data_IF_137553837942
#
_entry.id   IF_137553837942
#
_cell.length_a   1.000
_cell.length_b   1.000
_cell.length_c   1.000
_cell.angle_alpha   90.00
_cell.angle_beta   90.00
_cell.angle_gamma   90.00
#
_symmetry.space_group_name_H-M   'P 1'
#
loop_
_entity.id
_entity.type
_entity.pdbx_description
1 polymer ?
#
# COMPACT_ATOMS: atom_id res chain seq x y z
N UNK A 1 29.04 -8.84 56.32
CA UNK A 1 30.08 -7.56 56.12
C UNK A 1 29.43 -6.86 54.52
N UNK A 2 29.50 -8.20 53.57
CA UNK A 2 29.12 -7.84 51.70
C UNK A 2 27.68 -7.04 51.42
N UNK A 3 26.72 -7.34 52.29
CA UNK A 3 25.44 -6.54 51.78
C UNK A 3 24.99 -5.00 51.92
N UNK A 4 26.01 -4.65 53.27
CA UNK A 4 25.85 -3.09 53.44
C UNK A 4 26.63 -2.20 51.91
N UNK A 5 27.56 -3.03 51.30
CA UNK A 5 28.20 -2.24 50.87
C UNK A 5 27.60 -1.93 48.72
N UNK A 6 26.78 -2.92 48.79
CA UNK A 6 26.01 -2.30 47.41
C UNK A 6 24.25 -1.18 47.74
N UNK A 7 24.37 -1.39 48.87
CA UNK A 7 22.94 -0.59 49.21
C UNK A 7 23.56 1.06 49.02
N UNK A 8 24.82 1.20 49.67
CA UNK A 8 25.37 2.36 49.60
C UNK A 8 25.77 3.19 48.30
N UNK A 9 26.53 1.88 47.55
CA UNK A 9 26.89 1.91 45.89
C UNK A 9 25.58 2.48 45.23
N UNK A 10 24.08 1.94 45.02
CA UNK A 10 23.07 2.09 44.77
C UNK A 10 22.70 3.86 45.17
N UNK A 11 22.56 3.92 46.77
CA UNK A 11 22.33 5.12 46.98
C UNK A 11 22.88 6.61 46.52
N UNK A 12 24.16 6.09 46.67
CA UNK A 12 25.27 6.89 45.53
C UNK A 12 24.97 7.21 43.90
N UNK A 13 24.27 6.16 43.14
CA UNK A 13 24.60 6.02 42.13
C UNK A 13 22.64 6.75 41.67
N UNK A 14 21.95 6.85 42.60
CA UNK A 14 20.71 7.69 42.53
C UNK A 14 20.47 8.71 42.87
N UNK A 15 21.43 9.66 43.84
CA UNK A 15 21.89 10.70 44.00
C UNK A 15 22.30 11.38 42.73
N UNK A 16 23.48 10.61 42.34
CA UNK A 16 24.31 11.33 41.05
C UNK A 16 23.19 11.64 40.28
N UNK A 17 22.02 10.64 40.04
CA UNK A 17 20.87 10.47 38.46
C UNK A 17 20.22 11.60 39.08
N UNK A 18 19.92 11.83 40.34
CA UNK A 18 18.67 12.84 40.81
C UNK A 18 19.46 13.91 40.43
N UNK A 19 20.69 14.33 41.18
CA UNK A 19 21.40 15.36 40.75
C UNK A 19 21.84 15.81 39.23
N UNK A 20 22.02 14.73 38.19
CA UNK A 20 22.07 14.94 36.75
C UNK A 20 20.51 15.73 35.92
N UNK A 21 19.69 14.98 36.68
CA UNK A 21 18.60 15.33 35.92
C UNK A 21 17.83 16.41 36.72
N UNK A 22 18.49 17.01 37.83
CA UNK A 22 18.17 19.03 38.12
C UNK A 22 18.81 19.56 37.56
N UNK A 23 19.94 19.72 37.07
CA UNK A 23 20.98 20.22 36.66
C UNK A 23 20.52 20.65 34.73
N UNK A 24 19.84 18.97 34.37
CA UNK A 24 19.78 19.66 32.98
C UNK A 24 18.31 19.96 32.63
N UNK A 25 17.05 19.74 33.82
CA UNK A 25 16.26 20.77 33.64
C UNK A 25 16.19 22.32 33.63
N UNK A 26 16.94 22.55 34.10
CA UNK A 26 17.37 24.04 33.91
C UNK A 26 17.76 25.14 32.71
N UNK A 27 18.14 24.21 31.93
CA UNK A 27 18.74 24.63 29.88
C UNK A 27 17.95 24.10 29.19
N UNK A 28 16.12 23.92 29.47
CA UNK A 28 15.33 24.28 28.09
C UNK A 28 15.87 25.23 27.61
N UNK A 29 15.76 25.03 26.08
CA UNK A 29 16.07 26.25 25.47
C UNK A 29 14.25 26.37 25.18
N UNK A 30 14.11 27.85 25.86
CA UNK A 30 12.59 28.76 25.19
C UNK A 30 13.33 28.99 24.17
N UNK A 31 12.70 28.22 22.95
CA UNK A 31 12.81 28.74 21.40
C UNK A 31 12.47 27.05 20.59
N UNK A 32 11.39 27.44 20.33
CA UNK A 32 10.47 26.67 18.83
C UNK A 32 11.64 27.96 17.88
N UNK A 33 12.15 26.55 17.00
CA UNK A 33 12.75 27.14 15.84
C UNK A 33 11.43 27.76 15.33
N UNK A 34 11.25 28.84 14.45
CA UNK A 34 10.23 29.27 13.54
C UNK A 34 10.78 28.66 11.85
N UNK A 35 9.75 28.18 11.33
CA UNK A 35 9.78 27.59 10.09
C UNK A 35 9.86 28.92 9.10
N UNK A 36 11.24 28.59 7.89
CA UNK A 36 11.05 30.05 6.74
C UNK A 36 9.94 30.33 6.03
N UNK A 37 9.87 31.67 6.21
CA UNK A 37 8.73 32.21 5.27
C UNK A 37 8.79 32.25 4.13
N UNK A 38 7.33 32.06 3.63
CA UNK A 38 7.15 31.62 2.21
C UNK A 38 6.77 32.85 1.44
N UNK A 39 7.03 33.41 0.29
CA UNK A 39 6.42 34.31 -0.20
C UNK A 39 5.81 34.08 -1.69
N UNK A 40 4.65 34.55 -2.51
CA UNK A 40 4.07 33.72 -3.37
C UNK A 40 2.99 35.12 -4.46
N UNK A 41 3.67 34.75 -5.74
CA UNK A 41 3.62 35.95 -6.82
C UNK A 41 2.26 35.60 -7.59
N UNK A 42 1.58 36.60 -7.40
CA UNK A 42 0.49 36.08 -8.82
C UNK A 42 0.31 37.21 -9.90
N UNK A 43 -0.05 36.55 -10.95
CA UNK A 43 0.25 37.19 -11.98
C UNK A 43 -0.95 37.81 -12.87
N UNK A 44 -1.01 38.83 -13.48
CA UNK A 44 -2.31 38.93 -14.11
C UNK A 44 -2.96 38.16 -15.02
N UNK A 45 -2.37 36.75 -15.79
CA UNK A 45 -3.18 35.81 -16.15
C UNK A 45 -3.59 35.19 -14.75
N UNK A 46 -3.64 35.43 -13.92
CA UNK A 46 -3.61 34.35 -12.58
C UNK A 46 -3.40 33.05 -12.59
N UNK A 47 -2.11 33.30 -13.08
CA UNK A 47 -0.75 32.28 -12.86
C UNK A 47 -0.22 32.92 -11.53
N UNK A 48 0.01 31.51 -10.75
CA UNK A 48 1.16 31.87 -9.59
C UNK A 48 1.94 31.09 -9.15
N UNK A 49 3.41 31.99 -8.47
CA UNK A 49 4.98 31.17 -8.23
C UNK A 49 5.33 31.48 -6.52
N UNK A 50 5.54 30.51 -5.94
CA UNK A 50 5.93 30.69 -4.86
C UNK A 50 7.89 30.70 -4.87
N UNK A 51 8.12 32.24 -3.82
CA UNK A 51 9.71 32.21 -3.97
C UNK A 51 10.07 32.46 -2.67
N UNK A 52 11.53 31.52 -2.30
CA UNK A 52 12.14 31.13 -0.98
C UNK A 52 12.28 33.00 -0.88
N UNK A 53 12.14 33.54 0.53
CA UNK A 53 12.98 34.71 0.85
C UNK A 53 14.13 34.01 1.66
N UNK A 54 15.13 35.11 1.42
CA UNK A 54 16.30 34.98 2.41
C UNK A 54 16.37 35.27 3.91
N UNK A 55 16.56 34.67 4.82
CA UNK A 55 16.31 34.66 6.48
C UNK A 55 16.54 36.25 6.99
N UNK A 56 17.31 37.39 6.50
CA UNK A 56 17.45 38.85 6.66
C UNK A 56 16.26 39.33 6.49
N UNK A 57 15.15 39.06 5.47
CA UNK A 57 14.22 39.73 4.43
C UNK A 57 12.72 38.86 4.24
N UNK A 58 12.62 38.62 5.84
CA UNK A 58 11.24 37.77 5.92
C UNK A 58 10.13 38.78 5.61
N UNK A 59 9.61 39.88 4.81
CA UNK A 59 8.99 40.59 5.45
C UNK A 59 7.81 41.02 4.04
N UNK A 60 6.70 41.32 4.38
CA UNK A 60 5.53 42.21 2.96
C UNK A 60 6.05 42.65 2.23
N UNK A 61 6.65 43.61 2.31
CA UNK A 61 7.31 44.37 1.10
C UNK A 61 8.67 43.73 0.52
N UNK A 62 9.20 43.11 1.29
CA UNK A 62 10.77 42.47 0.75
C UNK A 62 9.86 41.38 -0.06
N UNK A 63 8.90 40.42 -0.06
CA UNK A 63 8.50 39.81 -0.60
C UNK A 63 7.36 40.39 -2.49
N UNK A 64 6.94 41.62 -1.95
CA UNK A 64 6.90 42.17 -3.30
C UNK A 64 7.69 42.98 -4.18
N UNK A 65 8.72 43.30 -3.53
CA UNK A 65 10.15 43.41 -4.91
C UNK A 65 10.11 41.85 -4.78
N UNK A 66 10.82 41.01 -4.40
CA UNK A 66 10.98 39.84 -4.96
C UNK A 66 9.68 38.82 -6.46
N UNK A 67 8.37 39.71 -6.16
CA UNK A 67 7.66 39.10 -6.86
C UNK A 67 7.44 39.98 -8.54
N UNK A 68 7.62 41.49 -7.88
CA UNK A 68 8.38 42.07 -9.08
C UNK A 68 9.03 41.89 -9.62
N UNK A 69 10.42 41.61 -9.38
CA UNK A 69 11.54 40.90 -10.12
C UNK A 69 11.08 39.86 -10.86
N UNK A 70 10.49 38.77 -10.22
CA UNK A 70 10.87 37.26 -10.61
C UNK A 70 9.42 37.32 -11.90
N UNK A 71 8.15 38.22 -11.63
CA UNK A 71 7.10 37.90 -12.89
C UNK A 71 6.99 39.49 -13.51
N UNK A 72 7.77 40.33 -13.14
CA UNK A 72 8.08 41.29 -14.70
C UNK A 72 7.05 41.99 -14.38
N UNK A 73 6.60 42.67 -15.38
CA UNK A 73 5.14 43.39 -16.33
C UNK A 73 4.03 42.11 -15.55
N UNK A 74 3.62 41.40 -15.56
CA UNK A 74 3.01 40.20 -15.92
C UNK A 74 2.45 39.79 -13.73
N UNK A 75 3.13 41.07 -13.03
CA UNK A 75 3.26 41.25 -11.69
C UNK A 75 1.63 41.85 -11.42
N UNK A 76 0.26 40.96 -11.02
CA UNK A 76 -0.64 41.32 -10.37
C UNK A 76 -0.81 41.95 -8.72
N UNK A 77 -0.31 40.93 -7.80
CA UNK A 77 0.02 40.76 -6.57
C UNK A 77 1.39 39.78 -5.53
N UNK A 78 1.28 39.94 -4.58
CA UNK A 78 1.95 39.06 -3.91
C UNK A 78 1.46 38.99 -2.15
N UNK A 79 1.52 37.60 -1.60
CA UNK A 79 1.29 37.60 -0.14
C UNK A 79 2.47 36.46 0.24
N UNK A 80 2.57 37.05 1.94
CA UNK A 80 3.64 37.00 2.52
C UNK A 80 3.27 35.92 3.38
N UNK A 81 3.71 35.24 4.24
CA UNK A 81 3.12 34.20 5.15
C UNK A 81 4.30 33.20 5.91
N UNK A 82 4.53 32.96 6.94
CA UNK A 82 5.68 32.42 7.85
C UNK A 82 5.35 31.50 8.40
N UNK A 83 5.39 30.11 9.09
CA UNK A 83 5.27 28.50 9.34
C UNK A 83 4.06 28.13 8.39
N UNK A 84 3.21 27.44 9.13
CA UNK A 84 2.15 26.82 8.38
C UNK A 84 1.69 27.08 7.59
N UNK A 85 0.70 28.69 7.64
CA UNK A 85 0.49 29.53 6.96
C UNK A 85 1.07 29.61 5.49
N UNK A 86 2.27 30.11 5.69
CA UNK A 86 3.24 29.73 4.52
C UNK A 86 3.17 28.74 3.60
N UNK A 87 3.16 27.42 4.40
CA UNK A 87 3.11 25.72 3.57
C UNK A 87 1.94 25.96 2.67
N UNK A 88 0.91 26.45 3.87
CA UNK A 88 -0.88 26.60 3.07
C UNK A 88 -1.09 27.33 1.93
N UNK A 89 -0.31 28.79 1.49
CA UNK A 89 -0.30 29.55 0.62
C UNK A 89 0.76 28.99 -0.51
N UNK A 90 1.28 28.53 -0.24
CA UNK A 90 2.48 27.54 -1.05
C UNK A 90 1.60 26.51 -1.98
N UNK A 91 1.06 25.90 -1.27
CA UNK A 91 0.32 24.77 -1.63
C UNK A 91 -0.89 25.09 -2.32
N UNK A 92 -1.60 26.18 -2.02
CA UNK A 92 -2.71 26.82 -2.87
C UNK A 92 -2.08 27.79 -4.23
N UNK A 93 -1.30 27.99 -4.05
CA UNK A 93 -0.34 28.83 -5.27
C UNK A 93 0.02 27.61 -6.32
N UNK A 94 0.45 26.56 -5.72
CA UNK A 94 1.14 25.52 -6.38
C UNK A 94 -0.45 25.04 -7.30
N UNK A 95 -1.28 25.09 -6.56
CA UNK A 95 -3.07 24.65 -7.35
C UNK A 95 -3.15 25.41 -8.17
N UNK A 96 -3.40 26.82 -8.40
CA UNK A 96 -3.71 27.45 -9.10
C UNK A 96 -2.75 27.38 -10.19
N UNK A 97 -1.16 26.91 -10.05
CA UNK A 97 -0.54 26.99 -10.67
C UNK A 97 -0.52 26.12 -12.25
N UNK A 98 -0.81 24.50 -11.67
CA UNK A 98 -1.47 23.66 -12.02
C UNK A 98 -2.89 23.84 -12.94
N UNK A 99 -3.40 24.80 -12.27
CA UNK A 99 -4.62 24.75 -13.07
C UNK A 99 -4.87 25.40 -14.29
N UNK A 100 -3.66 26.82 -14.16
CA UNK A 100 -3.18 27.65 -14.82
C UNK A 100 -2.65 26.76 -16.52
N UNK A 101 -1.30 26.12 -16.19
CA UNK A 101 -1.07 24.58 -16.99
C UNK A 101 -1.71 24.08 -17.72
N UNK A 102 -3.17 23.34 -16.82
CA UNK A 102 -4.00 23.05 -17.26
C UNK A 102 -5.29 23.85 -18.29
N UNK A 103 -5.26 24.62 -17.78
CA UNK A 103 -6.08 25.79 -18.89
C UNK A 103 -5.40 26.13 -20.30
N UNK A 104 -3.75 26.45 -20.25
CA UNK A 104 -2.57 26.35 -21.64
C UNK A 104 -3.03 24.99 -22.58
N UNK A 105 -3.34 24.03 -21.99
CA UNK A 105 -3.04 22.97 -22.65
C UNK A 105 -4.64 22.17 -22.92
N UNK A 106 -4.89 22.76 -24.13
CA UNK A 106 -6.00 22.32 -24.82
C UNK A 106 -7.62 22.58 -24.54
N UNK A 107 -8.41 23.30 -25.29
CA UNK A 107 -9.54 22.92 -26.30
C UNK A 107 -10.06 21.61 -26.57
N UNK A 108 -10.86 21.60 -25.16
CA UNK A 108 -12.18 20.65 -25.46
C UNK A 108 -12.76 20.07 -23.84
N UNK A 109 -13.92 20.18 -23.95
CA UNK A 109 -14.94 19.63 -23.26
C UNK A 109 -14.43 18.38 -22.33
N UNK A 110 -14.97 18.14 -21.10
CA UNK A 110 -16.46 18.45 -20.92
C UNK A 110 -16.63 18.29 -19.06
N UNK A 111 -17.44 18.90 -18.28
CA UNK A 111 -17.82 19.20 -16.99
C UNK A 111 -18.08 17.52 -16.00
N UNK A 112 -17.72 17.18 -15.40
CA UNK A 112 -18.29 16.23 -14.26
C UNK A 112 -17.80 16.67 -12.71
N UNK A 113 -18.63 17.31 -11.83
CA UNK A 113 -18.55 17.58 -10.55
C UNK A 113 -18.73 16.66 -9.98
N UNK A 114 -17.65 16.09 -9.41
CA UNK A 114 -16.97 14.93 -8.15
C UNK A 114 -17.86 15.39 -6.88
N UNK A 115 -18.88 15.21 -6.52
CA UNK A 115 -18.95 15.31 -4.86
C UNK A 115 -18.15 14.82 -4.33
N UNK A 116 -17.60 16.24 -3.26
CA UNK A 116 -16.77 15.80 -1.96
C UNK A 116 -17.53 14.93 -0.64
N UNK A 117 -16.97 14.06 -1.00
CA UNK A 117 -17.62 13.16 0.41
C UNK A 117 -17.29 13.85 1.87
N UNK A 118 -18.70 14.48 2.09
CA UNK A 118 -18.63 15.09 3.41
C UNK A 118 -18.99 14.37 4.60
N UNK A 119 -18.02 13.91 5.66
CA UNK A 119 -18.90 13.57 6.88
C UNK A 119 -17.60 12.57 7.80
N UNK A 120 -16.26 13.42 7.84
CA UNK A 120 -15.42 12.37 9.11
C UNK A 120 -16.31 13.04 10.32
N UNK A 121 -16.94 11.56 10.41
CA UNK A 121 -17.50 12.16 11.79
C UNK A 121 -16.33 11.68 13.41
N UNK A 122 -16.39 12.92 13.90
CA UNK A 122 -15.25 12.71 15.15
C UNK A 122 -15.45 11.72 16.25
N UNK A 123 -14.23 11.27 16.71
CA UNK A 123 -14.88 9.74 17.60
C UNK A 123 -15.22 11.03 18.45
N UNK A 124 -16.74 10.38 19.50
CA UNK A 124 -17.21 10.58 20.57
C UNK A 124 -16.46 9.32 21.61
N UNK A 125 -15.81 10.48 22.55
CA UNK A 125 -15.36 9.16 23.58
C UNK A 125 -16.47 8.91 25.01
N UNK A 126 -16.78 7.87 25.34
CA UNK A 126 -17.75 7.57 26.23
C UNK A 126 -17.22 7.82 27.58
N UNK A 127 -15.79 8.59 28.01
CA UNK A 127 -15.43 9.56 29.05
C UNK A 127 -15.05 10.32 28.49
N UNK A 128 -15.50 11.66 29.00
CA UNK A 128 -13.99 12.56 28.42
C UNK A 128 -13.26 12.82 29.19
N UNK A 129 -11.98 12.84 28.48
CA UNK A 129 -10.62 13.57 28.85
C UNK A 129 -10.36 14.92 28.78
N UNK A 130 -10.40 15.41 30.33
CA UNK A 130 -9.68 17.07 30.00
C UNK A 130 -8.82 17.56 29.62
N UNK A 131 -9.03 18.48 28.68
CA UNK A 131 -7.88 19.06 27.69
C UNK A 131 -7.75 18.82 26.51
N UNK A 132 -8.73 17.23 26.25
CA UNK A 132 -9.10 16.43 24.89
C UNK A 132 -9.93 17.47 23.70
N UNK A 133 -9.64 17.59 22.82
CA UNK A 133 -9.98 18.28 21.87
C UNK A 133 -9.74 17.53 20.70
N UNK A 134 -10.04 16.82 19.45
CA UNK A 134 -10.02 16.28 18.34
C UNK A 134 -9.58 16.84 17.54
N UNK A 135 -8.24 17.32 16.76
CA UNK A 135 -8.45 17.86 15.30
C UNK A 135 -9.03 17.69 14.62
N UNK A 136 -9.65 18.53 13.66
CA UNK A 136 -10.37 18.09 12.28
C UNK A 136 -9.43 17.35 11.56
N UNK A 137 -10.37 15.88 11.42
CA UNK A 137 -9.49 15.01 10.02
C UNK A 137 -9.80 16.10 8.77
N UNK A 138 -8.84 15.83 7.80
CA UNK A 138 -8.69 16.41 6.54
C UNK A 138 -8.84 15.79 5.17
N UNK A 139 -9.77 15.85 4.68
CA UNK A 139 -9.96 14.69 3.73
C UNK A 139 -9.39 15.86 2.48
N UNK A 140 -8.78 15.19 1.54
CA UNK A 140 -8.05 15.19 0.37
C UNK A 140 -8.54 14.67 -0.83
N UNK A 141 -9.04 14.91 -1.99
CA UNK A 141 -9.18 14.11 -3.15
C UNK A 141 -8.86 12.62 -3.03
N UNK A 142 -7.65 12.31 -2.39
CA UNK A 142 -6.90 11.10 -2.55
C UNK A 142 -6.37 10.20 -1.41
N UNK A 143 -6.41 11.08 0.57
CA UNK A 143 -6.22 10.47 1.58
C UNK A 143 -7.18 11.50 2.38
N UNK A 144 -7.29 10.77 3.65
CA UNK A 144 -8.27 11.11 4.59
C UNK A 144 -7.16 11.07 5.88
N UNK A 145 -6.15 11.90 5.80
CA UNK A 145 -5.35 12.65 7.19
C UNK A 145 -6.20 12.70 8.41
N UNK A 146 -6.29 11.61 9.47
CA UNK A 146 -6.37 11.80 10.62
C UNK A 146 -5.61 11.83 12.10
N UNK A 147 -5.21 12.55 12.74
CA UNK A 147 -4.72 13.05 13.84
C UNK A 147 -5.77 12.51 15.07
N UNK A 148 -6.98 11.76 14.98
CA UNK A 148 -7.15 11.44 15.93
C UNK A 148 -6.62 10.42 17.51
N UNK A 149 -5.83 9.26 16.85
CA UNK A 149 -5.23 8.68 17.82
C UNK A 149 -4.06 9.31 18.38
N UNK A 150 -3.54 10.65 17.77
CA UNK A 150 -2.15 11.15 18.16
C UNK A 150 -2.81 11.84 19.56
N UNK A 151 -4.17 12.92 19.16
CA UNK A 151 -4.87 13.34 19.95
C UNK A 151 -4.97 13.07 21.06
N UNK A 152 -5.63 11.65 21.10
CA UNK A 152 -6.50 10.92 22.65
C UNK A 152 -5.19 10.43 23.01
N UNK A 153 -4.50 9.94 22.48
CA UNK A 153 -2.91 9.39 23.31
C UNK A 153 -2.52 10.16 24.14
N UNK A 154 -2.06 11.44 23.96
CA UNK A 154 -1.46 12.83 23.64
C UNK A 154 -2.14 13.37 25.40
N UNK A 155 -3.80 13.50 25.17
CA UNK A 155 -3.99 13.89 25.90
C UNK A 155 -4.01 12.72 27.61
N UNK A 156 -4.02 11.59 26.90
CA UNK A 156 -4.09 10.03 28.05
C UNK A 156 -2.70 10.69 28.85
N UNK A 157 -1.84 10.79 28.28
CA UNK A 157 -0.57 10.92 28.45
C UNK A 157 -0.50 12.39 29.50
N UNK A 158 -0.45 13.16 29.06
CA UNK A 158 -1.10 14.60 29.92
C UNK A 158 -1.65 14.59 31.16
N UNK A 159 -2.72 13.33 31.00
CA UNK A 159 -3.63 13.47 32.33
C UNK A 159 -2.96 12.46 33.06
N UNK A 160 -2.41 11.33 33.03
CA UNK A 160 -1.86 10.72 33.84
C UNK A 160 -0.53 11.33 34.39
N UNK A 161 0.21 12.08 33.41
CA UNK A 161 1.15 13.19 34.27
C UNK A 161 1.16 13.78 35.20
N UNK A 162 -0.22 14.36 34.76
CA UNK A 162 -1.24 15.49 35.54
C UNK A 162 -1.14 14.75 37.07
N UNK A 163 -2.07 13.64 36.40
CA UNK A 163 -2.59 12.91 37.88
C UNK A 163 -1.60 12.26 38.77
N UNK A 164 -0.48 11.88 38.29
CA UNK A 164 0.93 11.42 39.14
C UNK A 164 1.57 12.52 39.73
N UNK A 165 1.90 13.73 39.22
CA UNK A 165 2.39 14.95 39.85
C UNK A 165 1.46 15.12 41.37
N UNK A 166 0.23 15.05 41.23
CA UNK A 166 -0.75 15.63 41.92
C UNK A 166 -0.47 14.33 43.33
N UNK A 167 -0.68 13.37 43.09
CA UNK A 167 -0.54 12.14 43.66
C UNK A 167 0.59 11.97 44.77
N UNK A 168 2.17 12.64 44.17
CA UNK A 168 3.36 12.34 44.37
C UNK A 168 3.21 14.11 45.46
N UNK A 169 2.49 14.68 45.13
CA UNK A 169 2.65 16.15 46.08
C UNK A 169 1.66 15.66 47.53
N UNK A 170 0.79 14.81 47.29
CA UNK A 170 -0.39 14.34 48.27
C UNK A 170 0.50 13.51 48.95
N UNK A 171 1.21 12.69 48.44
CA UNK A 171 2.39 11.58 49.33
C UNK A 171 3.68 12.33 49.92
N UNK A 172 4.21 13.27 49.54
CA UNK A 172 5.33 13.78 49.90
C UNK A 172 4.47 14.67 50.89
N UNK A 173 3.46 15.24 50.89
CA UNK A 173 3.03 16.07 52.22
C UNK A 173 2.63 15.12 53.13
N UNK A 174 2.11 13.95 53.22
CA UNK A 174 1.62 12.97 53.92
C UNK A 174 2.97 12.40 55.03
N UNK A 175 4.03 12.09 53.95
CA UNK A 175 5.34 11.92 54.55
C UNK A 175 6.04 12.71 55.46
N UNK A 176 5.57 13.94 54.76
CA UNK A 176 6.50 14.94 55.49
C UNK A 176 5.55 15.08 57.12
N UNK A 177 4.26 15.02 57.12
CA UNK A 177 3.56 15.13 58.21
C UNK A 177 3.99 14.23 59.10
N UNK A 178 4.42 12.57 58.90
CA UNK A 178 4.67 11.94 59.48
C UNK A 178 6.14 12.18 59.93
N UNK A 179 7.00 12.47 59.12
CA UNK A 179 8.13 13.01 59.69
C UNK A 179 8.14 13.75 60.69
N UNK A 180 7.70 14.80 60.71
CA UNK A 180 7.79 15.99 61.99
C UNK A 180 6.28 15.05 63.08
N UNK A 181 5.77 14.69 62.83
CA UNK A 181 5.29 13.52 63.82
C UNK A 181 5.95 12.45 64.83
N UNK A 182 7.15 12.47 64.30
CA UNK A 182 7.66 11.03 64.91
C UNK A 182 8.54 12.00 65.80
N UNK A 183 8.94 13.15 65.81
CA UNK A 183 8.85 13.65 67.22
C UNK A 183 7.95 13.47 68.42
N UNK A 184 6.92 12.74 68.49
CA UNK A 184 5.67 12.59 69.43
C UNK A 184 6.10 11.13 69.88
N UNK A 185 7.16 10.19 68.99
CA UNK A 185 6.95 8.96 69.27
C UNK A 185 6.32 8.03 67.60
N UNK A 186 6.00 8.29 66.80
CA UNK A 186 6.58 7.87 65.71
C UNK A 186 7.32 7.30 65.07
N UNK A 187 7.11 6.84 63.40
CA UNK A 187 8.50 6.38 63.11
C UNK A 187 8.78 6.71 61.93
N UNK A 188 10.14 8.07 62.05
CA UNK A 188 10.48 8.47 61.36
C UNK A 188 11.37 7.70 59.82
N UNK A 189 11.18 6.45 60.32
CA UNK A 189 11.76 5.52 58.48
C UNK A 189 10.82 5.72 58.18
N UNK A 190 9.56 5.62 58.47
CA UNK A 190 8.28 5.39 57.06
C UNK A 190 8.03 7.04 56.84
N UNK A 191 8.45 7.73 57.64
CA UNK A 191 7.77 9.35 56.42
C UNK A 191 8.66 9.92 55.55
N UNK A 192 10.11 9.23 55.83
CA UNK A 192 11.19 9.51 54.84
C UNK A 192 11.62 8.58 53.69
N UNK A 193 11.00 6.85 54.40
CA UNK A 193 10.28 6.03 53.31
C UNK A 193 9.31 6.41 52.20
N UNK A 194 8.26 7.08 52.82
CA UNK A 194 7.31 7.55 51.83
C UNK A 194 7.67 8.93 50.89
N UNK A 195 8.43 9.30 51.46
CA UNK A 195 9.00 11.20 50.82
C UNK A 195 9.89 10.12 49.77
N UNK A 196 10.80 9.42 49.68
CA UNK A 196 11.55 8.68 49.13
C UNK A 196 10.90 8.10 47.62
N UNK A 197 10.17 7.02 48.56
CA UNK A 197 9.68 6.46 47.38
C UNK A 197 8.73 7.51 46.33
N UNK A 198 7.52 8.65 46.77
CA UNK A 198 7.04 9.43 45.56
C UNK A 198 8.22 9.83 44.76
N UNK A 199 9.30 10.61 45.16
CA UNK A 199 10.52 10.85 44.35
C UNK A 199 11.17 9.86 43.56
N UNK A 200 11.26 9.09 43.91
CA UNK A 200 11.58 8.05 43.20
C UNK A 200 10.55 7.45 41.85
N UNK A 201 9.44 7.75 42.37
CA UNK A 201 8.44 7.26 40.95
C UNK A 201 8.15 8.32 40.20
N UNK A 202 8.73 9.56 40.83
CA UNK A 202 8.50 10.51 39.58
C UNK A 202 9.59 10.66 38.68
N UNK A 203 10.52 10.82 39.62
CA UNK A 203 12.17 10.25 38.75
C UNK A 203 11.88 9.34 37.53
N UNK A 204 11.32 8.36 38.10
CA UNK A 204 11.66 6.84 36.84
C UNK A 204 10.81 7.25 36.03
N UNK A 205 9.70 8.20 36.20
CA UNK A 205 8.03 7.91 34.96
C UNK A 205 9.15 9.49 34.21
N UNK A 206 9.87 10.54 34.68
CA UNK A 206 10.62 11.79 33.97
C UNK A 206 11.68 11.09 32.99
N UNK A 207 12.77 9.83 33.85
CA UNK A 207 13.53 9.01 33.20
C UNK A 207 13.41 8.02 32.09
N UNK A 208 11.68 7.86 32.19
CA UNK A 208 11.31 7.13 31.13
C UNK A 208 11.46 7.77 29.75
N UNK A 209 10.53 9.10 29.89
CA UNK A 209 10.66 9.82 28.66
C UNK A 209 11.84 10.16 28.05
N UNK A 210 13.13 11.07 29.16
CA UNK A 210 14.43 11.11 28.85
C UNK A 210 14.78 9.95 28.19
N UNK A 211 15.05 8.43 28.45
CA UNK A 211 15.54 7.42 27.57
C UNK A 211 14.55 7.32 26.64
N UNK A 212 13.59 7.41 26.21
CA UNK A 212 12.59 7.51 24.76
C UNK A 212 13.02 8.10 23.82
N UNK A 213 12.97 9.62 24.20
CA UNK A 213 13.66 11.05 23.62
C UNK A 213 15.10 10.95 23.05
N UNK A 214 15.88 10.33 24.34
CA UNK A 214 17.20 10.31 23.75
C UNK A 214 17.94 9.29 22.89
N UNK A 215 17.14 8.11 23.19
CA UNK A 215 17.56 6.93 21.63
C UNK A 215 16.56 7.43 20.39
N UNK A 216 15.60 7.34 20.25
CA UNK A 216 14.80 8.24 19.56
C UNK A 216 13.48 8.80 19.36
N UNK A 217 13.90 10.01 18.92
CA UNK A 217 12.53 10.98 19.15
C UNK A 217 11.41 10.69 18.56
N UNK A 218 11.30 10.01 17.47
CA UNK A 218 10.54 9.44 16.55
C UNK A 218 9.28 8.55 17.78
N UNK A 219 9.49 7.79 18.81
CA UNK A 219 9.16 7.54 19.64
C UNK A 219 8.16 7.68 20.37
N UNK A 220 8.46 9.24 20.91
CA UNK A 220 7.73 10.50 21.46
C UNK A 220 6.88 11.02 20.53
N UNK A 221 7.37 11.45 19.14
CA UNK A 221 6.60 11.76 18.34
C UNK A 221 5.21 11.17 17.69
N UNK A 222 3.86 11.50 17.58
CA UNK A 222 3.26 10.67 17.23
C UNK A 222 2.60 11.36 15.71
N UNK A 223 2.77 10.06 14.69
CA UNK A 223 2.47 10.68 13.48
C UNK A 223 1.18 10.52 13.46
N UNK A 224 0.61 11.40 12.37
CA UNK A 224 -0.61 11.03 12.11
C UNK A 224 -0.99 10.27 10.96
N UNK A 225 -2.13 9.62 10.91
CA UNK A 225 -2.65 7.94 10.57
C UNK A 225 -3.32 8.86 9.01
N UNK A 226 -2.18 8.61 7.82
CA UNK A 226 -2.98 8.94 6.21
C UNK A 226 -3.51 7.76 5.99
N UNK A 227 -5.01 7.39 5.79
CA UNK A 227 -5.63 6.74 4.89
C UNK A 227 -5.73 6.92 3.61
N UNK A 228 -5.19 5.91 2.87
CA UNK A 228 -5.43 6.89 1.43
C UNK A 228 -7.23 6.09 1.11
N UNK A 229 -7.75 7.59 0.11
CA UNK A 229 -8.58 7.05 -0.25
C UNK A 229 -9.38 6.18 -1.18
N UNK A 230 -9.85 5.47 -1.10
CA UNK A 230 -10.56 3.95 -1.82
C UNK A 230 -10.88 4.88 -3.17
N UNK A 231 -10.16 4.61 -4.03
CA UNK A 231 -11.02 5.77 -5.15
C UNK A 231 -12.10 4.92 -5.62
N UNK A 232 -13.38 5.37 -5.67
CA UNK A 232 -14.29 5.08 -6.41
C UNK A 232 -13.81 5.27 -7.76
N UNK A 233 -13.55 4.40 -8.41
CA UNK A 233 -13.29 4.36 -10.13
C UNK A 233 -14.68 4.40 -10.36
N UNK A 234 -15.09 5.48 -10.75
CA UNK A 234 -16.53 5.15 -11.89
C UNK A 234 -16.21 4.75 -12.92
N UNK A 235 -16.44 2.84 -12.41
CA UNK A 235 -16.35 2.09 -13.23
C UNK A 235 -17.27 2.87 -14.51
N UNK A 236 -16.21 2.65 -15.41
CA UNK A 236 -16.57 3.60 -16.89
C UNK A 236 -17.30 2.19 -17.54
N UNK A 237 -19.05 2.33 -17.29
CA UNK A 237 -19.58 1.62 -17.82
C UNK A 237 -19.25 1.38 -19.00
N UNK A 238 -18.21 -0.17 -19.22
CA UNK A 238 -17.55 -0.32 -20.26
C UNK A 238 -18.90 -1.12 -21.25
N UNK A 239 -19.12 -0.36 -22.14
CA UNK A 239 -19.48 -0.57 -23.68
C UNK A 239 -18.23 -0.67 -23.62
N UNK A 240 -17.26 -1.97 -23.43
CA UNK A 240 -16.70 -2.31 -24.21
C UNK A 240 -17.36 -2.77 -25.39
N UNK A 241 -16.62 -2.35 -26.66
CA UNK A 241 -17.27 -3.13 -27.48
C UNK A 241 -17.22 -4.47 -27.14
N UNK A 242 -18.13 -4.89 -27.60
CA UNK A 242 -18.70 -6.35 -27.28
C UNK A 242 -18.71 -6.20 -28.50
N UNK A 243 -17.18 -6.72 -29.15
CA UNK A 243 -17.07 -7.49 -30.26
C UNK A 243 -17.79 -9.18 -30.03
N UNK A 244 -18.95 -8.73 -29.95
CA UNK A 244 -19.51 -10.62 -30.23
C UNK A 244 -18.90 -11.01 -31.18
N UNK A 245 -19.18 -12.09 -31.08
CA UNK A 245 -18.48 -13.53 -32.24
C UNK A 245 -18.84 -12.88 -33.65
N UNK A 246 -19.77 -11.80 -33.97
CA UNK A 246 -20.07 -10.91 -35.24
C UNK A 246 -18.79 -10.18 -35.73
N UNK A 247 -18.00 -9.13 -34.91
CA UNK A 247 -17.45 -8.26 -35.22
C UNK A 247 -15.90 -9.21 -35.28
N UNK A 248 -15.77 -9.75 -34.50
CA UNK A 248 -14.46 -11.35 -35.26
C UNK A 248 -14.46 -11.75 -36.32
N UNK A 249 -15.95 -11.71 -36.74
CA UNK A 249 -16.41 -12.16 -37.90
C UNK A 249 -16.78 -11.44 -39.82
N UNK A 250 -16.36 -9.92 -39.40
CA UNK A 250 -16.06 -8.75 -40.31
C UNK A 250 -14.58 -8.48 -40.39
N UNK A 251 -13.82 -9.36 -40.19
CA UNK A 251 -12.26 -9.52 -40.12
C UNK A 251 -11.63 -9.90 -41.13
N UNK A 252 -12.85 -11.13 -41.74
CA UNK A 252 -12.61 -12.48 -42.79
C UNK A 252 -12.04 -13.76 -42.05
N UNK A 253 -11.71 -13.67 -40.92
CA UNK A 253 -11.08 -14.88 -39.67
C UNK A 253 -11.88 -15.01 -38.77
N UNK A 254 -13.79 -15.82 -39.34
CA UNK A 254 -14.52 -16.45 -37.94
C UNK A 254 -13.71 -17.23 -36.77
N UNK A 255 -14.08 -16.53 -35.99
CA UNK A 255 -13.95 -17.43 -34.53
C UNK A 255 -13.78 -19.01 -34.58
N UNK A 256 -14.40 -19.60 -35.40
CA UNK A 256 -14.45 -20.91 -36.10
C UNK A 256 -13.17 -20.90 -36.75
N UNK A 257 -12.40 -20.44 -36.74
CA UNK A 257 -11.13 -21.00 -37.71
C UNK A 257 -9.78 -20.81 -36.89
N UNK A 258 -10.13 -20.55 -35.72
CA UNK A 258 -8.95 -20.63 -34.61
C UNK A 258 -9.13 -22.14 -33.76
N UNK A 259 -10.32 -21.87 -33.38
CA UNK A 259 -10.61 -23.22 -32.83
C UNK A 259 -10.81 -24.49 -33.68
N UNK A 260 -9.62 -25.38 -33.24
CA UNK A 260 -10.25 -26.82 -34.26
C UNK A 260 -11.60 -27.46 -33.81
N UNK A 261 -12.08 -27.60 -33.05
CA UNK A 261 -13.81 -27.75 -32.19
C UNK A 261 -14.69 -26.68 -31.23
N UNK A 262 -15.41 -26.27 -31.38
CA UNK A 262 -16.29 -25.42 -31.17
C UNK A 262 -17.39 -25.57 -29.76
N UNK A 263 -18.00 -27.02 -30.00
CA UNK A 263 -18.92 -27.28 -29.10
C UNK A 263 -18.64 -28.94 -28.75
N UNK A 264 -19.21 -29.29 -28.32
CA UNK A 264 -19.21 -30.89 -27.74
C UNK A 264 -18.78 -31.88 -28.85
N UNK A 265 -20.47 -31.89 -29.91
CA UNK A 265 -20.70 -32.60 -30.95
C UNK A 265 -19.37 -32.57 -31.65
N UNK A 266 -19.12 -31.22 -32.41
CA UNK A 266 -18.12 -31.03 -33.13
C UNK A 266 -16.59 -31.44 -32.81
N UNK A 267 -16.31 -31.82 -31.11
CA UNK A 267 -15.14 -32.15 -30.29
C UNK A 267 -15.26 -33.96 -30.79
N UNK A 268 -16.24 -34.10 -30.54
CA UNK A 268 -16.68 -35.59 -30.90
C UNK A 268 -16.21 -36.30 -31.98
N UNK A 269 -16.68 -35.32 -32.95
CA UNK A 269 -16.20 -35.69 -34.29
C UNK A 269 -14.96 -35.51 -34.58
N UNK A 270 -14.21 -34.65 -33.94
CA UNK A 270 -12.81 -34.30 -34.16
C UNK A 270 -12.10 -35.59 -33.41
N UNK A 271 -12.51 -35.94 -32.12
CA UNK A 271 -11.72 -37.30 -31.61
C UNK A 271 -11.97 -38.26 -32.03
N UNK A 272 -13.01 -38.69 -32.88
CA UNK A 272 -13.62 -40.06 -33.78
C UNK A 272 -12.37 -40.19 -34.84
N UNK A 273 -11.77 -38.82 -35.38
CA UNK A 273 -10.98 -38.90 -35.97
C UNK A 273 -9.22 -39.42 -36.08
N UNK A 274 -8.46 -39.84 -37.34
CA UNK A 274 -7.23 -40.40 -36.48
C UNK A 274 -6.38 -39.35 -36.08
N UNK A 275 -5.40 -39.66 -34.66
CA UNK A 275 -4.46 -38.50 -34.20
C UNK A 275 -3.59 -38.12 -35.42
N UNK A 276 -3.33 -38.22 -36.22
CA UNK A 276 -2.13 -38.51 -37.09
C UNK A 276 -2.62 -37.19 -38.05
N UNK A 277 -4.16 -37.22 -38.38
CA UNK A 277 -4.47 -36.03 -38.85
C UNK A 277 -4.81 -34.73 -38.55
N UNK A 278 -4.81 -34.32 -37.10
CA UNK A 278 -5.06 -33.45 -36.20
C UNK A 278 -4.06 -32.33 -36.20
N UNK A 279 -4.24 -31.35 -36.27
CA UNK A 279 -3.59 -29.76 -36.80
C UNK A 279 -2.43 -29.91 -35.33
N UNK A 280 -1.34 -29.72 -35.82
CA UNK A 280 -0.50 -29.25 -34.75
C UNK A 280 -0.06 -28.06 -34.33
N UNK A 281 -0.77 -26.71 -35.62
CA UNK A 281 -0.85 -25.38 -34.82
C UNK A 281 -2.12 -24.87 -35.94
N UNK A 282 -2.41 -23.50 -35.28
CA UNK A 282 -3.50 -22.92 -35.75
C UNK A 282 -2.62 -21.23 -35.01
N UNK A 283 -3.39 -20.08 -35.95
CA UNK A 283 -2.99 -18.88 -35.65
C UNK A 283 -2.94 -17.99 -34.73
N UNK A 284 -3.15 -18.48 -33.48
CA UNK A 284 -3.21 -18.14 -32.08
C UNK A 284 -2.05 -19.17 -31.41
N UNK A 285 -1.37 -20.39 -31.49
CA UNK A 285 -0.23 -21.31 -31.16
C UNK A 285 1.24 -21.10 -31.40
N UNK A 286 2.09 -20.79 -30.35
CA UNK A 286 3.48 -20.73 -31.18
C UNK A 286 4.15 -22.03 -31.59
N UNK A 287 5.43 -22.12 -32.48
CA UNK A 287 5.97 -23.25 -32.90
C UNK A 287 6.67 -23.51 -31.47
N UNK A 288 6.40 -24.73 -31.27
CA UNK A 288 6.98 -25.28 -29.95
C UNK A 288 8.59 -24.78 -30.11
N UNK A 289 9.83 -24.79 -31.22
CA UNK A 289 11.12 -24.69 -31.08
C UNK A 289 10.75 -23.32 -30.54
N UNK A 290 10.13 -22.00 -30.37
CA UNK A 290 10.21 -20.67 -29.66
C UNK A 290 9.96 -21.14 -28.49
N UNK A 291 9.68 -21.79 -27.71
CA UNK A 291 9.59 -21.76 -26.36
C UNK A 291 10.52 -22.95 -25.69
N UNK A 292 10.98 -22.60 -24.79
CA UNK A 292 12.05 -23.14 -23.43
C UNK A 292 11.87 -23.34 -22.22
N UNK A 293 12.54 -24.17 -21.18
CA UNK A 293 12.40 -24.13 -19.76
C UNK A 293 12.86 -22.59 -19.41
N UNK A 294 11.51 -22.50 -18.78
CA UNK A 294 12.35 -21.16 -17.54
C UNK A 294 13.25 -21.56 -16.95
N UNK A 295 13.94 -20.89 -16.69
CA UNK A 295 15.25 -20.83 -15.55
C UNK A 295 14.51 -20.68 -14.75
N UNK A 296 14.97 -21.17 -13.50
CA UNK A 296 14.65 -20.67 -12.17
C UNK A 296 15.91 -19.38 -11.99
N UNK A 297 15.46 -18.68 -11.01
CA UNK A 297 15.52 -17.34 -10.21
C UNK A 297 15.56 -16.94 -8.80
N UNK A 298 16.52 -15.76 -8.24
CA UNK A 298 15.87 -15.29 -7.42
C UNK A 298 14.98 -14.85 -7.61
N UNK A 299 13.46 -15.16 -5.97
CA UNK A 299 12.08 -15.04 -6.37
C UNK A 299 11.46 -15.49 -7.52
N UNK A 300 11.93 -16.65 -7.97
CA UNK A 300 11.05 -17.26 -9.01
C UNK A 300 11.34 -18.74 -9.17
N UNK A 301 10.36 -19.86 -8.92
CA UNK A 301 10.64 -21.06 -9.31
C UNK A 301 9.99 -21.72 -10.55
N UNK A 302 10.28 -22.72 -11.03
CA UNK A 302 9.83 -23.29 -12.31
C UNK A 302 9.21 -24.88 -11.60
N UNK A 303 7.93 -25.17 -11.50
CA UNK A 303 7.45 -26.15 -10.94
C UNK A 303 6.78 -27.13 -11.47
N UNK A 304 6.71 -26.86 -13.39
CA UNK A 304 5.84 -27.17 -14.09
C UNK A 304 6.58 -28.44 -14.72
N UNK A 305 7.34 -28.96 -13.78
CA UNK A 305 7.61 -30.59 -14.43
C UNK A 305 8.84 -30.82 -15.66
N UNK A 306 9.06 -31.69 -15.70
CA UNK A 306 9.62 -32.09 -17.29
C UNK A 306 8.51 -32.10 -18.15
N UNK A 307 8.79 -30.98 -19.42
CA UNK A 307 7.90 -31.29 -20.38
C UNK A 307 7.41 -29.76 -20.83
N UNK A 308 5.70 -29.65 -21.69
CA UNK A 308 6.06 -28.61 -22.32
C UNK A 308 5.05 -27.30 -20.81
N UNK A 309 4.68 -28.26 -19.90
CA UNK A 309 4.23 -26.65 -18.78
C UNK A 309 5.09 -26.13 -18.22
N UNK A 310 6.41 -26.20 -18.16
CA UNK A 310 7.72 -25.19 -17.50
C UNK A 310 8.28 -24.46 -18.79
N UNK A 311 7.81 -24.79 -19.96
CA UNK A 311 8.36 -23.56 -20.86
C UNK A 311 7.69 -22.79 -21.73
N UNK A 312 8.28 -21.69 -21.90
CA UNK A 312 7.82 -20.36 -22.10
C UNK A 312 8.36 -19.67 -23.10
N UNK A 313 8.44 -18.78 -23.80
CA UNK A 313 8.88 -17.44 -24.67
C UNK A 313 10.28 -16.66 -23.98
N UNK A 314 11.45 -16.44 -24.41
CA UNK A 314 12.46 -16.08 -24.44
C UNK A 314 11.92 -14.60 -23.07
N UNK A 315 10.34 -13.89 -23.97
CA UNK A 315 10.45 -12.11 -23.16
C UNK A 315 9.78 -12.77 -21.96
N UNK A 316 8.90 -13.93 -21.70
CA UNK A 316 8.27 -14.03 -21.11
C UNK A 316 8.84 -14.40 -19.47
N UNK A 317 10.25 -15.56 -20.32
CA UNK A 317 11.36 -16.04 -19.26
C UNK A 317 11.84 -14.32 -18.49
N UNK A 318 12.03 -13.57 -19.51
CA UNK A 318 13.11 -12.35 -19.34
C UNK A 318 12.17 -11.99 -17.50
N UNK A 319 10.39 -11.46 -18.52
CA UNK A 319 9.88 -10.97 -17.46
C UNK A 319 9.20 -11.58 -16.06
N UNK A 320 9.59 -12.74 -16.11
CA UNK A 320 9.18 -13.66 -14.65
C UNK A 320 10.53 -13.45 -13.81
N UNK A 321 11.85 -13.47 -14.51
CA UNK A 321 12.97 -13.36 -13.95
C UNK A 321 12.57 -11.57 -12.89
N UNK A 322 12.25 -10.80 -13.75
CA UNK A 322 12.04 -9.38 -13.14
C UNK A 322 10.81 -9.49 -12.03
N UNK A 323 9.62 -10.50 -12.32
CA UNK A 323 8.78 -10.54 -11.27
C UNK A 323 9.28 -10.91 -9.65
N UNK A 324 10.44 -11.92 -9.98
CA UNK A 324 11.35 -12.81 -8.97
C UNK A 324 11.54 -11.44 -8.56
N UNK A 325 12.45 -10.67 -8.91
CA UNK A 325 13.45 -9.47 -8.10
C UNK A 325 12.41 -8.61 -7.75
N UNK A 326 11.45 -8.28 -8.26
CA UNK A 326 9.98 -7.72 -7.50
C UNK A 326 9.78 -8.09 -6.52
N UNK A 327 9.44 -9.28 -6.31
CA UNK A 327 9.15 -10.07 -5.34
C UNK A 327 9.99 -10.15 -4.07
N UNK A 328 11.11 -10.22 -4.42
CA UNK A 328 12.34 -10.39 -3.24
C UNK A 328 12.67 -8.78 -2.69
N UNK A 329 12.35 -7.72 -3.62
CA UNK A 329 12.18 -6.28 -3.21
C UNK A 329 11.31 -6.37 -1.94
N UNK A 330 10.03 -6.42 -2.06
CA UNK A 330 8.86 -6.15 -1.04
C UNK A 330 9.07 -7.28 0.02
N UNK A 331 9.51 -8.66 0.15
CA UNK A 331 10.15 -9.63 1.02
C UNK A 331 10.71 -10.49 1.07
N UNK A 332 12.16 -10.89 1.14
CA UNK A 332 13.26 -11.75 0.76
C UNK A 332 12.59 -12.95 0.68
N UNK A 333 11.51 -13.34 1.60
CA UNK A 333 11.23 -14.63 1.85
C UNK A 333 9.77 -15.30 0.63
N UNK A 334 9.67 -14.44 -0.30
CA UNK A 334 8.63 -14.00 -1.49
C UNK A 334 9.22 -15.07 -2.68
N UNK A 335 8.39 -16.03 -2.63
CA UNK A 335 8.81 -16.66 -4.16
C UNK A 335 7.38 -16.67 -5.25
N UNK A 336 7.73 -16.64 -6.67
CA UNK A 336 6.83 -17.34 -7.34
C UNK A 336 7.08 -18.47 -7.79
N UNK A 337 5.80 -18.77 -8.26
CA UNK A 337 6.36 -20.56 -8.75
C UNK A 337 5.25 -20.64 -9.59
N UNK A 338 5.73 -21.21 -11.08
CA UNK A 338 5.32 -21.37 -12.48
C UNK A 338 4.95 -23.26 -12.02
N UNK A 339 3.85 -23.11 -12.21
CA UNK A 339 2.49 -24.02 -12.32
C UNK A 339 2.42 -24.66 -13.49
N UNK A 340 2.15 -23.74 -14.72
CA UNK A 340 1.38 -24.65 -15.92
C UNK A 340 1.88 -23.10 -16.68
N UNK A 341 2.16 -22.97 -17.80
CA UNK A 341 2.87 -22.73 -19.25
C UNK A 341 2.54 -23.09 -20.38
N UNK A 342 3.25 -23.27 -21.54
CA UNK A 342 3.24 -23.80 -22.68
C UNK A 342 2.34 -24.78 -22.70
N UNK A 343 1.51 -24.86 -23.75
CA UNK A 343 0.65 -25.90 -24.01
C UNK A 343 0.50 -26.65 -25.44
N UNK A 344 1.45 -27.23 -26.40
CA UNK A 344 0.68 -27.71 -27.81
C UNK A 344 -0.65 -28.03 -28.05
N UNK A 345 -1.05 -27.04 -29.52
CA UNK A 345 -2.63 -27.90 -29.96
C UNK A 345 -2.81 -28.86 -30.01
N UNK A 346 -2.00 -29.83 -30.14
CA UNK A 346 -2.35 -31.40 -30.31
C UNK A 346 -2.43 -31.99 -28.91
N UNK A 347 -1.58 -31.54 -27.62
CA UNK A 347 -2.23 -31.71 -26.19
C UNK A 347 -3.46 -31.05 -25.68
N UNK A 348 -3.93 -30.31 -26.29
CA UNK A 348 -5.11 -29.45 -25.99
C UNK A 348 -6.25 -29.93 -26.50
N UNK A 349 -5.91 -30.67 -27.74
CA UNK A 349 -7.16 -31.85 -28.11
C UNK A 349 -7.24 -32.82 -27.58
N UNK A 350 -5.98 -34.02 -26.98
CA UNK A 350 -5.53 -34.84 -26.47
C UNK A 350 -6.58 -34.53 -25.27
N UNK A 351 -6.07 -33.72 -24.40
CA UNK A 351 -7.26 -33.28 -22.81
C UNK A 351 -8.75 -33.59 -23.27
N UNK A 352 -9.39 -32.62 -24.55
CA UNK A 352 -10.46 -32.57 -24.49
C UNK A 352 -11.01 -34.04 -24.99
N UNK A 353 -9.95 -34.66 -25.56
CA UNK A 353 -10.77 -36.22 -26.42
C UNK A 353 -10.72 -36.80 -24.95
N UNK A 354 -9.71 -37.13 -24.20
CA UNK A 354 -9.53 -37.85 -23.14
C UNK A 354 -10.83 -37.83 -21.77
N UNK A 355 -11.24 -36.54 -22.07
CA UNK A 355 -12.54 -35.95 -21.60
C UNK A 355 -14.07 -36.36 -21.45
N UNK A 356 -14.03 -36.60 -23.05
CA UNK A 356 -15.16 -37.25 -24.23
C UNK A 356 -15.42 -38.85 -24.11
N UNK A 357 -13.64 -39.46 -24.24
CA UNK A 357 -13.12 -40.73 -24.02
C UNK A 357 -14.00 -41.08 -22.50
N UNK A 358 -14.04 -40.64 -21.10
CA UNK A 358 -14.84 -40.81 -20.36
C UNK A 358 -16.29 -41.34 -20.29
N UNK A 359 -17.17 -40.92 -21.32
CA UNK A 359 -18.70 -40.64 -21.38
C UNK A 359 -19.61 -39.87 -20.19
N UNK A 360 -18.70 -39.10 -19.30
CA UNK A 360 -19.05 -38.30 -18.17
C UNK A 360 -19.70 -37.22 -18.39
N UNK A 361 -21.13 -37.15 -18.81
CA UNK A 361 -21.74 -35.71 -19.53
C UNK A 361 -21.30 -34.18 -18.51
N UNK A 362 -21.32 -34.75 -17.53
CA UNK A 362 -20.87 -33.48 -16.74
C UNK A 362 -19.73 -33.23 -16.88
N UNK A 363 -18.75 -34.20 -17.57
CA UNK A 363 -17.42 -33.16 -17.54
C UNK A 363 -17.17 -32.98 -19.00
N UNK A 364 -17.84 -33.61 -19.94
CA UNK A 364 -18.16 -32.82 -20.94
C UNK A 364 -19.12 -31.71 -21.14
N UNK A 365 -19.82 -31.37 -20.12
CA UNK A 365 -20.46 -30.21 -20.47
C UNK A 365 -19.22 -29.04 -20.31
N UNK A 366 -18.93 -29.52 -19.42
CA UNK A 366 -17.66 -28.74 -18.96
C UNK A 366 -16.73 -28.13 -19.80
N UNK A 367 -16.38 -28.80 -20.96
CA UNK A 367 -15.56 -28.60 -21.91
C UNK A 367 -16.23 -26.45 -22.33
N UNK A 368 -15.05 -26.05 -22.25
CA UNK A 368 -15.61 -24.53 -22.53
C UNK A 368 -15.25 -23.62 -21.31
N UNK A 369 -15.55 -24.42 -20.25
CA UNK A 369 -15.63 -23.68 -19.10
C UNK A 369 -14.06 -24.47 -17.66
N UNK A 370 -14.44 -25.49 -17.85
CA UNK A 370 -12.84 -25.89 -17.39
C UNK A 370 -11.92 -26.54 -18.13
N UNK A 371 -12.38 -26.45 -19.34
CA UNK A 371 -11.11 -27.19 -20.55
C UNK A 371 -11.43 -26.21 -21.57
N UNK A 372 -10.96 -25.08 -22.04
CA UNK A 372 -10.71 -24.47 -22.64
C UNK A 372 -10.93 -25.28 -24.47
N UNK A 373 -11.37 -24.88 -25.12
CA UNK A 373 -11.83 -25.80 -26.38
C UNK A 373 -10.41 -25.63 -27.02
N UNK A 374 -10.15 -26.73 -28.29
CA UNK A 374 -8.87 -26.84 -28.84
C UNK A 374 -8.28 -25.34 -29.22
N UNK A 375 -7.66 -25.32 -29.58
CA UNK A 375 -6.77 -24.01 -30.08
C UNK A 375 -7.62 -22.59 -29.33
N UNK A 376 -8.46 -22.18 -28.59
CA UNK A 376 -9.16 -21.23 -27.48
C UNK A 376 -8.09 -20.72 -26.77
N UNK A 377 -6.96 -21.96 -26.01
CA UNK A 377 -6.42 -21.55 -24.81
C UNK A 377 -5.07 -20.25 -25.25
N UNK A 378 -4.96 -19.53 -24.24
CA UNK A 378 -3.62 -18.92 -24.03
C UNK A 378 -2.40 -19.82 -23.99
N UNK A 379 -2.50 -20.92 -23.15
CA UNK A 379 -1.56 -21.50 -23.42
C UNK A 379 -0.61 -22.13 -24.46
N UNK A 380 -1.37 -22.10 -25.47
CA UNK A 380 -1.10 -22.21 -26.70
C UNK A 380 0.24 -21.19 -27.77
N UNK A 381 -0.03 -19.79 -26.78
CA UNK A 381 0.44 -19.09 -27.87
C UNK A 381 1.98 -18.61 -26.66
N UNK A 382 2.45 -19.96 -25.61
CA UNK A 382 3.37 -19.93 -24.95
C UNK A 382 3.58 -18.30 -24.48
N UNK A 383 2.83 -17.63 -24.26
CA UNK A 383 2.53 -16.13 -23.22
C UNK A 383 1.85 -15.97 -21.74
N UNK A 384 1.41 -17.48 -21.43
CA UNK A 384 0.53 -17.51 -20.95
C UNK A 384 1.10 -18.76 -19.76
N UNK A 385 0.48 -17.87 -18.65
CA UNK A 385 1.11 -18.98 -17.02
C UNK A 385 0.29 -19.09 -15.78
N UNK A 386 -0.15 -20.39 -15.48
CA UNK A 386 -0.62 -20.63 -14.15
C UNK A 386 0.62 -20.35 -13.25
N UNK A 387 0.14 -19.65 -12.13
CA UNK A 387 1.54 -19.05 -11.27
C UNK A 387 1.05 -19.20 -9.70
N UNK A 388 1.75 -19.15 -8.37
CA UNK A 388 1.54 -19.08 -7.40
C UNK A 388 2.63 -18.50 -6.57
N UNK A 389 1.87 -17.78 -5.37
CA UNK A 389 2.85 -16.63 -4.97
C UNK A 389 3.14 -17.41 -3.49
N UNK A 390 4.28 -18.09 -2.90
CA UNK A 390 4.41 -17.95 -1.78
C UNK A 390 5.16 -17.18 -0.61
N UNK A 391 5.11 -17.32 0.66
CA UNK A 391 5.93 -16.96 1.83
C UNK A 391 6.98 -17.96 2.98
N UNK A 392 8.29 -18.45 1.97
CA UNK A 392 8.74 -19.46 2.79
C UNK A 392 7.78 -20.81 1.99
N UNK A 393 7.53 -21.44 3.03
CA UNK A 393 6.72 -22.62 2.66
C UNK A 393 5.41 -22.63 2.87
N UNK A 394 4.55 -21.19 3.01
CA UNK A 394 3.35 -20.95 3.40
C UNK A 394 2.35 -20.47 1.81
N UNK A 395 1.86 -21.44 1.04
CA UNK A 395 1.02 -20.43 -0.11
C UNK A 395 0.21 -19.44 0.20
N UNK A 396 0.39 -18.15 -0.34
CA UNK A 396 -0.51 -16.94 -0.17
C UNK A 396 -1.84 -16.74 -1.32
N UNK A 397 -1.26 -17.71 -2.65
CA UNK A 397 -2.43 -17.73 -3.82
C UNK A 397 -3.12 -19.28 -3.90
N UNK A 398 -3.76 -19.79 -4.32
CA UNK A 398 -4.00 -21.39 -4.40
C UNK A 398 -4.10 -21.03 -6.11
N UNK A 399 -3.62 -21.97 -6.95
CA UNK A 399 -3.55 -22.23 -8.43
C UNK A 399 -4.54 -23.07 -8.66
N UNK A 400 -5.78 -23.26 -7.73
CA UNK A 400 -7.13 -24.29 -7.82
C UNK A 400 -7.98 -23.38 -8.27
N UNK A 401 -8.92 -24.17 -9.64
CA UNK A 401 -10.32 -23.65 -9.98
C UNK A 401 -11.72 -23.16 -8.52
N UNK A 402 -11.09 -23.94 -7.70
CA UNK A 402 -12.16 -24.24 -6.87
C UNK A 402 -12.32 -22.77 -6.13
N UNK A 403 -13.50 -21.73 -6.50
CA UNK A 403 -14.01 -20.65 -6.28
C UNK A 403 -14.19 -20.16 -4.97
N UNK A 404 -13.97 -21.69 -3.87
CA UNK A 404 -14.56 -21.53 -2.06
C UNK A 404 -13.73 -21.10 -2.29
N UNK A 405 -11.98 -21.76 -2.42
CA UNK A 405 -11.06 -21.08 -1.44
C UNK A 405 -10.65 -19.66 -2.03
N UNK A 406 -10.86 -19.16 -3.93
CA UNK A 406 -11.00 -17.77 -4.06
C UNK A 406 -11.09 -16.95 -3.60
N UNK A 407 -12.61 -17.39 -2.44
CA UNK A 407 -13.35 -16.44 -1.68
C UNK A 407 -12.84 -16.04 -0.49
N UNK A 408 -11.71 -17.39 0.07
CA UNK A 408 -11.07 -16.67 1.44
C UNK A 408 -10.14 -15.41 1.45
N UNK A 409 -10.56 -14.75 2.26
CA UNK A 409 -9.78 -13.84 2.69
C UNK A 409 -8.11 -13.67 2.13
N UNK A 410 -7.56 -14.33 2.86
CA UNK A 410 -5.96 -14.94 2.54
C UNK A 410 -5.77 -14.62 1.21
N UNK A 411 -6.82 -15.30 0.42
CA UNK A 411 -5.66 -16.02 -0.40
C UNK A 411 -6.48 -14.51 -1.53
N UNK A 412 -7.27 -13.82 -1.15
CA UNK A 412 -7.61 -12.30 -2.03
C UNK A 412 -6.26 -11.41 -1.56
N UNK A 413 -5.88 -11.57 -0.34
CA UNK A 413 -4.57 -10.44 -0.49
C UNK A 413 -3.30 -10.64 -1.25
N UNK A 414 -3.21 -12.00 -1.10
CA UNK A 414 -2.07 -12.70 -1.65
C UNK A 414 -2.21 -12.29 -3.19
N UNK A 415 -3.23 -12.90 -3.46
CA UNK A 415 -3.93 -12.49 -5.13
C UNK A 415 -3.78 -11.29 -5.58
N UNK A 416 -4.13 -10.04 -4.38
CA UNK A 416 -3.55 -8.22 -4.93
C UNK A 416 -1.99 -8.45 -5.28
N UNK A 417 -1.77 -9.16 -4.49
CA UNK A 417 -0.13 -8.51 -3.83
C UNK A 417 0.87 -9.57 -5.11
N UNK A 418 0.20 -10.80 -5.73
CA UNK A 418 0.88 -11.26 -6.86
C UNK A 418 0.60 -10.53 -7.99
N UNK A 419 -0.62 -9.73 -8.27
CA UNK A 419 -0.95 -8.97 -9.46
C UNK A 419 -0.17 -7.60 -9.26
N UNK A 420 -0.13 -7.47 -8.25
CA UNK A 420 1.31 -5.60 -7.83
C UNK A 420 2.53 -6.45 -9.00
N UNK A 421 2.89 -7.37 -8.57
CA UNK A 421 4.09 -7.80 -8.72
C UNK A 421 4.10 -8.34 -10.43
N UNK A 422 3.32 -8.83 -10.80
CA UNK A 422 3.23 -9.39 -12.00
C UNK A 422 2.88 -8.36 -13.13
N UNK A 423 1.86 -7.37 -12.37
CA UNK A 423 1.84 -5.80 -13.41
C UNK A 423 3.06 -5.53 -13.47
N UNK A 424 3.88 -4.82 -12.26
CA UNK A 424 5.20 -4.26 -12.87
C UNK A 424 6.34 -4.68 -13.65
N UNK A 425 5.97 -6.42 -13.68
CA UNK A 425 6.74 -7.51 -14.05
C UNK A 425 6.52 -7.17 -15.88
N UNK A 426 5.24 -6.62 -16.25
CA UNK A 426 4.79 -6.23 -17.41
C UNK A 426 3.90 -7.53 -18.46
N UNK A 427 3.11 -8.09 -16.87
CA UNK A 427 1.87 -8.98 -17.25
C UNK A 427 0.59 -8.59 -17.27
N UNK A 428 -0.69 -8.85 -17.44
CA UNK A 428 -2.10 -8.63 -17.41
C UNK A 428 -2.44 -9.94 -16.81
N UNK A 429 -3.60 -9.83 -15.46
CA UNK A 429 -4.36 -10.91 -15.35
C UNK A 429 -5.59 -11.40 -16.09
N UNK A 430 -5.97 -12.84 -16.45
CA UNK A 430 -6.89 -12.85 -16.54
C UNK A 430 -8.16 -12.88 -15.50
N UNK A 431 -9.35 -11.87 -15.71
CA UNK A 431 -10.22 -11.33 -14.56
C UNK A 431 -10.85 -12.45 -14.04
N UNK A 432 -11.06 -13.58 -14.39
CA UNK A 432 -11.69 -14.54 -14.54
C UNK A 432 -11.02 -15.74 -13.28
N UNK A 433 -9.56 -15.60 -13.42
CA UNK A 433 -8.27 -16.90 -12.95
C UNK A 433 -7.74 -15.71 -12.41
N UNK A 434 -7.36 -15.87 -10.71
CA UNK A 434 -6.30 -15.16 -10.11
C UNK A 434 -5.06 -15.44 -10.04
N UNK A 435 -4.81 -16.81 -10.37
CA UNK A 435 -3.35 -17.49 -11.05
C UNK A 435 -3.23 -16.92 -12.48
N UNK A 436 -4.06 -16.55 -13.87
CA UNK A 436 -3.34 -16.58 -14.87
C UNK A 436 -2.71 -15.27 -15.33
N UNK A 437 -1.86 -15.48 -15.77
CA UNK A 437 -1.29 -13.78 -15.76
C UNK A 437 -1.08 -14.35 -17.76
N UNK A 438 -0.97 -13.66 -18.33
CA UNK A 438 -0.59 -13.33 -20.03
C UNK A 438 0.69 -11.72 -20.19
N UNK A 439 1.86 -11.84 -21.11
CA UNK A 439 2.90 -10.82 -20.86
C UNK A 439 1.95 -9.70 -21.65
N UNK A 440 1.35 -8.78 -21.23
CA UNK A 440 0.96 -7.77 -21.56
C UNK A 440 1.04 -7.44 -23.13
N UNK A 441 2.34 -7.45 -23.34
CA UNK A 441 2.50 -6.86 -25.17
C UNK A 441 1.53 -7.30 -26.03
N UNK A 442 1.68 -8.88 -25.89
CA UNK A 442 1.05 -9.88 -26.72
C UNK A 442 -0.30 -10.63 -26.51
N UNK A 443 -0.94 -10.01 -24.88
CA UNK A 443 -2.27 -10.64 -24.57
C UNK A 443 -3.51 -9.64 -25.44
N UNK A 444 -4.70 -10.30 -25.14
CA UNK A 444 -5.62 -9.81 -25.90
C UNK A 444 -6.24 -8.89 -24.85
N UNK A 445 -7.02 -7.82 -25.15
CA UNK A 445 -7.59 -6.56 -24.30
C UNK A 445 -9.24 -7.23 -23.39
N UNK A 446 -10.15 -7.79 -23.83
CA UNK A 446 -10.28 -8.65 -23.46
C UNK A 446 -10.52 -9.20 -22.26
N UNK A 447 -11.08 -8.98 -21.08
CA UNK A 447 -11.49 -9.69 -19.29
C UNK A 447 -9.86 -9.97 -19.42
N UNK A 448 -9.04 -8.85 -19.78
CA UNK A 448 -7.62 -8.91 -19.03
C UNK A 448 -7.64 -7.34 -17.96
N UNK A 449 -6.88 -7.49 -16.98
CA UNK A 449 -6.55 -6.11 -16.06
C UNK A 449 -5.34 -6.30 -15.54
N UNK A 450 -5.23 -5.25 -14.35
CA UNK A 450 -3.75 -4.84 -14.00
C UNK A 450 -4.21 -4.06 -12.96
N UNK A 451 -2.84 -4.57 -11.86
CA UNK A 451 -3.35 -3.76 -10.56
C UNK A 451 -2.85 -2.07 -10.64
N UNK A 452 -4.18 -1.49 -9.98
CA UNK A 452 -4.90 -1.75 -8.77
C UNK A 452 -6.35 -2.56 -9.43
N UNK A 453 -6.77 -2.17 -10.42
CA UNK A 453 -8.08 -2.49 -10.98
C UNK A 453 -8.05 -3.36 -12.03
N UNK A 454 -8.36 -4.98 -10.84
CA UNK A 454 -8.88 -5.72 -11.25
C UNK A 454 -9.63 -6.97 -10.08
N UNK A 455 -10.68 -6.53 -10.41
CA UNK A 455 -11.61 -7.32 -9.96
C UNK A 455 -11.80 -8.87 -9.97
N UNK A 456 -12.28 -9.48 -8.46
CA UNK A 456 -12.44 -11.08 -8.57
C UNK A 456 -13.71 -11.00 -7.06
N UNK A 457 -14.35 -11.68 -8.17
CA UNK A 457 -14.73 -12.43 -9.63
C UNK A 457 -15.10 -11.35 -10.33
N UNK A 458 -14.50 -11.07 -11.91
CA UNK A 458 -15.00 -10.68 -12.46
C UNK A 458 -15.91 -11.52 -13.69
N UNK A 459 -16.80 -10.62 -14.07
CA UNK A 459 -17.68 -11.26 -14.98
C UNK A 459 -17.30 -10.71 -16.63
N UNK A 460 -16.73 -11.43 -17.40
CA UNK A 460 -16.86 -11.02 -18.94
C UNK A 460 -17.66 -12.17 -19.25
#
# INVERSE_FOLDING_TARGET
>A
MLHKNNLASIFRFTKHLIFFFVLMGFSLPSSFAFADGTCVCTTKDTDCRAVSLSVSQQSTNSCKEVCVKDVGKSFASSEFADGTEGEILASSCQKKHNAFLASKTDSSSDTSASKTPSATTTPILNVPIPGLSFSKAIATTTSVKSSFLADYLSAVYKFLIFASITIAIVMVMVGGLQYVMAASGGDVSKGKTRITNALTGLVLLLGVYLILYTSNPQLTLMKTIELQNVQTVEVPEHKGDVVSDEQMASSGISASSIRVCGNPEACKTLCATDKNTWPSSNPKTIDPNLVSKAPNAPGFVNEGGSGPKGQVTKEVQDALKKAGEIAQSMDSAYTIHLISAYRPLKRQIEMVCDVIATGDEKKIAGIGTAIAYPGGSNHGSGIAIDIMLKKGSTALTDPSFNTTNQQNQKYKDGAQLLSQIMTQAGFVRYAEEIWHFELKSKADTYCRCSYPNCPFPAHC
#
